data_IF_016613691287
#
_entry.id   IF_016613691287
#
_cell.length_a   1.000
_cell.length_b   1.000
_cell.length_c   1.000
_cell.angle_alpha   90.00
_cell.angle_beta   90.00
_cell.angle_gamma   90.00
#
_symmetry.space_group_name_H-M   'P 1'
#
loop_
_entity.id
_entity.type
_entity.pdbx_description
1 polymer ?
#
# COMPACT_ATOMS: atom_id res chain seq x y z
N UNK A 1 0.13 -15.63 14.06
CA UNK A 1 -0.22 -14.68 12.61
C UNK A 1 0.05 -13.91 12.14
N UNK A 2 0.07 -12.73 11.57
CA UNK A 2 -0.01 -11.06 11.39
C UNK A 2 -1.63 -10.95 10.63
N UNK A 3 -1.77 -9.97 11.21
CA UNK A 3 -3.48 -9.70 11.20
C UNK A 3 -3.60 -8.18 10.87
N UNK A 4 -5.17 -7.85 9.35
CA UNK A 4 -4.87 -6.45 9.58
C UNK A 4 -5.72 -6.17 10.05
N UNK A 5 -4.99 -4.36 10.37
CA UNK A 5 -5.70 -4.17 11.57
C UNK A 5 -5.82 -2.22 10.94
N UNK A 6 -6.97 -1.56 11.42
CA UNK A 6 -7.28 -0.01 11.09
C UNK A 6 -6.09 0.01 12.82
N UNK A 7 -5.71 1.16 12.24
CA UNK A 7 -4.67 2.22 13.42
C UNK A 7 -5.37 3.58 13.07
N UNK A 8 -5.47 4.08 14.52
CA UNK A 8 -6.09 6.00 14.96
C UNK A 8 -5.06 6.01 15.98
N UNK A 9 -4.96 7.52 16.27
CA UNK A 9 -4.05 8.17 17.44
C UNK A 9 -2.69 7.96 16.42
N UNK A 10 -1.69 7.65 17.51
CA UNK A 10 -0.27 7.69 16.82
C UNK A 10 0.00 6.37 16.09
N UNK A 11 -0.76 5.64 16.22
CA UNK A 11 -0.77 3.80 15.59
C UNK A 11 -1.27 3.29 17.13
N UNK A 12 -1.75 3.58 18.25
CA UNK A 12 -1.56 3.02 19.51
C UNK A 12 -3.22 2.43 19.44
N UNK A 13 -4.46 2.73 18.53
CA UNK A 13 -5.76 2.60 18.80
C UNK A 13 -6.33 1.73 17.64
N UNK A 14 -5.97 0.41 17.65
CA UNK A 14 -5.87 -0.73 17.02
C UNK A 14 -7.33 -1.18 17.17
N UNK A 15 -7.61 -1.65 15.83
CA UNK A 15 -9.03 -2.65 15.52
C UNK A 15 -8.63 -3.62 14.64
N UNK A 16 -9.69 -4.80 14.50
CA UNK A 16 -8.80 -5.70 13.83
C UNK A 16 -10.25 -5.73 12.72
N UNK A 17 -9.64 -5.88 11.30
CA UNK A 17 -10.50 -5.76 10.08
C UNK A 17 -10.56 -7.09 9.70
N UNK A 18 -11.86 -7.58 10.20
CA UNK A 18 -12.43 -8.91 9.86
C UNK A 18 -12.49 -9.32 8.45
N UNK A 19 -12.10 -10.51 7.89
CA UNK A 19 -12.62 -11.11 6.49
C UNK A 19 -12.19 -10.35 5.31
N UNK A 20 -10.77 -9.45 5.81
CA UNK A 20 -9.58 -9.30 4.73
C UNK A 20 -9.28 -10.66 3.51
N UNK A 21 -9.30 -9.65 2.21
CA UNK A 21 -9.30 -10.74 1.22
C UNK A 21 -7.40 -11.24 0.96
N UNK A 22 -7.52 -12.23 0.57
CA UNK A 22 -5.74 -12.05 0.01
C UNK A 22 -5.71 -11.70 -1.51
N UNK A 23 -5.34 -10.56 -1.25
CA UNK A 23 -5.07 -9.40 -2.42
C UNK A 23 -3.57 -9.92 -2.90
N UNK A 24 -3.41 -9.50 -4.22
CA UNK A 24 -2.15 -9.77 -4.98
C UNK A 24 -0.87 -8.56 -5.13
N UNK A 25 0.11 -8.31 -4.66
CA UNK A 25 0.77 -6.88 -4.35
C UNK A 25 2.45 -7.19 -5.29
N UNK A 26 2.51 -6.00 -5.54
CA UNK A 26 4.12 -6.24 -6.31
C UNK A 26 4.71 -4.34 -5.10
N UNK A 27 5.78 -5.27 -4.28
CA UNK A 27 6.47 -4.40 -3.77
C UNK A 27 7.88 -4.08 -4.66
N UNK A 28 8.03 -2.88 -4.31
CA UNK A 28 9.43 -2.09 -5.46
C UNK A 28 9.78 -1.41 -3.98
N UNK A 29 11.65 -1.38 -3.95
CA UNK A 29 12.05 -0.12 -3.58
C UNK A 29 13.18 0.18 -4.55
N UNK A 30 13.58 1.29 -5.16
CA UNK A 30 14.39 1.41 -6.22
C UNK A 30 15.88 1.82 -5.37
N UNK A 31 16.05 1.24 -3.82
CA UNK A 31 17.21 1.25 -3.59
C UNK A 31 17.85 2.16 -2.33
N UNK A 32 16.75 3.11 -2.45
CA UNK A 32 17.02 4.52 -1.85
C UNK A 32 16.25 4.43 -0.04
N UNK A 33 16.54 4.87 0.74
CA UNK A 33 16.87 5.39 1.43
C UNK A 33 15.63 6.90 1.86
N UNK A 34 14.83 6.83 2.41
CA UNK A 34 14.48 8.64 3.17
C UNK A 34 13.94 8.31 4.47
N UNK A 35 14.88 9.37 5.02
CA UNK A 35 14.87 9.60 6.73
C UNK A 35 13.21 9.75 7.07
N UNK A 36 12.59 8.98 7.58
CA UNK A 36 11.20 9.60 8.32
C UNK A 36 10.97 11.20 8.32
N UNK A 37 12.22 11.38 9.64
CA UNK A 37 11.98 12.46 10.44
C UNK A 37 11.95 13.75 9.08
N UNK A 38 13.28 13.33 8.24
CA UNK A 38 12.81 14.75 6.49
C UNK A 38 11.52 14.69 6.40
N UNK A 39 10.47 13.37 6.09
CA UNK A 39 9.57 13.45 5.88
C UNK A 39 8.45 14.11 6.37
N UNK A 40 8.52 13.81 7.56
CA UNK A 40 7.54 14.40 8.64
C UNK A 40 7.83 15.91 8.78
N UNK A 41 9.54 16.10 8.45
CA UNK A 41 9.18 17.92 8.80
C UNK A 41 8.83 18.58 7.23
N UNK A 42 9.16 17.82 6.39
CA UNK A 42 8.55 18.62 5.14
C UNK A 42 6.94 18.25 4.54
N UNK A 43 6.08 18.09 5.26
CA UNK A 43 4.76 18.27 5.79
C UNK A 43 4.32 19.45 5.69
N UNK A 44 3.80 20.13 4.55
CA UNK A 44 3.21 21.64 4.62
C UNK A 44 1.90 21.53 5.74
N UNK A 45 0.69 20.23 5.77
CA UNK A 45 0.01 20.40 6.34
C UNK A 45 -0.07 19.43 7.44
N UNK A 46 -0.15 19.10 8.64
CA UNK A 46 -0.86 18.30 9.64
C UNK A 46 -2.07 18.04 10.44
N UNK A 47 -2.72 19.14 9.77
CA UNK A 47 -3.90 18.98 9.87
C UNK A 47 -4.84 17.76 9.06
N UNK A 48 -5.16 17.10 8.70
CA UNK A 48 -5.94 16.64 7.66
C UNK A 48 -7.37 15.34 8.17
N UNK A 49 -8.43 15.60 7.32
CA UNK A 49 -9.16 15.18 7.79
C UNK A 49 -9.26 13.41 8.09
N UNK A 50 -9.90 13.01 8.98
CA UNK A 50 -9.64 11.13 9.26
C UNK A 50 -10.37 10.52 7.51
N UNK A 51 -9.45 9.33 7.35
CA UNK A 51 -9.75 8.39 6.25
C UNK A 51 -11.06 8.44 6.25
N UNK A 52 -12.10 8.07 5.20
CA UNK A 52 -13.31 7.44 5.20
C UNK A 52 -13.53 5.89 5.82
N UNK A 53 -13.85 5.87 6.35
CA UNK A 53 -14.47 3.85 6.84
C UNK A 53 -14.16 3.00 6.00
N UNK A 54 -13.97 1.72 6.21
CA UNK A 54 -13.61 1.25 5.35
C UNK A 54 -14.80 0.34 4.63
N UNK A 55 -15.15 -0.21 3.43
CA UNK A 55 -16.34 -0.60 2.87
C UNK A 55 -16.87 -1.96 3.52
N UNK A 56 -18.20 -2.08 3.72
CA UNK A 56 -18.57 -3.35 4.37
C UNK A 56 -18.37 -4.77 3.85
N UNK A 57 -18.29 -4.98 2.45
CA UNK A 57 -18.07 -5.97 1.86
C UNK A 57 -16.39 -5.32 1.11
N UNK A 58 -15.20 -6.97 1.88
CA UNK A 58 -14.10 -6.69 1.53
C UNK A 58 -13.56 -7.27 0.52
N UNK A 59 -13.57 -7.25 -1.10
CA UNK A 59 -12.93 -7.73 -1.70
C UNK A 59 -11.73 -6.72 -2.88
N UNK A 60 -11.08 -7.33 -3.87
CA UNK A 60 -10.60 -6.41 -4.86
C UNK A 60 -11.01 -5.38 -5.02
N UNK A 61 -12.30 -4.83 -5.83
CA UNK A 61 -12.65 -3.96 -6.00
C UNK A 61 -12.98 -2.86 -5.08
N UNK A 62 -13.32 -3.60 -4.05
CA UNK A 62 -13.98 -2.30 -2.96
C UNK A 62 -12.85 -1.94 -2.45
N UNK A 63 -12.03 -2.60 -2.20
CA UNK A 63 -10.38 -2.21 -1.57
C UNK A 63 -9.86 -0.93 -2.56
N UNK A 64 -9.83 -1.44 -3.48
CA UNK A 64 -9.14 -0.61 -4.78
C UNK A 64 -10.04 0.82 -4.59
N UNK A 65 -10.94 0.20 -5.05
CA UNK A 65 -12.55 2.24 -5.14
C UNK A 65 -11.97 2.63 -3.65
N UNK A 66 -12.02 2.37 -2.29
CA UNK A 66 -11.72 2.39 -1.15
C UNK A 66 -10.16 3.07 -1.36
N UNK A 67 -9.39 2.40 -1.23
CA UNK A 67 -7.98 3.16 -1.43
C UNK A 67 -7.98 4.27 -2.33
N UNK A 68 -8.31 4.25 -3.73
CA UNK A 68 -8.58 5.70 -4.48
C UNK A 68 -8.97 6.51 -3.84
N UNK A 69 -9.72 6.70 -2.86
CA UNK A 69 -10.58 8.20 -2.00
C UNK A 69 -10.04 8.18 -0.97
N UNK A 70 -8.79 7.36 -0.47
CA UNK A 70 -8.11 7.64 0.76
C UNK A 70 -6.55 8.00 0.17
N UNK A 71 -5.73 8.36 1.64
CA UNK A 71 -4.21 9.11 0.91
C UNK A 71 -3.23 8.53 1.83
N UNK A 72 -2.17 8.63 1.24
CA UNK A 72 -0.51 8.91 2.24
C UNK A 72 -0.56 10.16 1.97
N UNK A 73 -0.64 10.88 3.47
CA UNK A 73 -0.47 11.70 3.69
C UNK A 73 1.07 12.64 3.47
N UNK A 74 1.96 11.14 3.72
CA UNK A 74 3.67 11.41 3.45
C UNK A 74 4.18 11.52 2.05
N UNK A 75 3.32 10.65 1.11
CA UNK A 75 3.84 10.44 -0.27
C UNK A 75 4.26 11.79 -1.13
N UNK A 76 3.69 12.93 -0.97
CA UNK A 76 3.82 13.88 -1.95
C UNK A 76 5.31 14.70 -1.30
N UNK A 77 5.31 14.65 -0.01
CA UNK A 77 6.66 15.15 0.72
C UNK A 77 7.96 14.17 0.43
N UNK A 78 7.59 12.82 0.19
CA UNK A 78 9.03 11.83 0.24
C UNK A 78 9.30 12.21 -1.37
N UNK A 79 8.28 12.44 -2.31
CA UNK A 79 8.50 12.33 -3.46
C UNK A 79 9.07 13.55 -4.20
N UNK A 80 8.95 15.01 -3.18
CA UNK A 80 9.79 15.52 -3.23
C UNK A 80 11.54 15.91 -2.85
N UNK A 81 11.41 15.26 -1.90
CA UNK A 81 12.50 14.91 -1.24
C UNK A 81 13.62 13.74 -2.08
N UNK A 82 12.90 12.69 -2.85
CA UNK A 82 12.90 11.36 -3.12
C UNK A 82 12.38 11.03 -4.54
N UNK A 83 12.52 11.64 -5.49
CA UNK A 83 11.95 11.63 -7.26
C UNK A 83 11.87 10.25 -7.55
N UNK A 84 13.15 9.03 -6.78
CA UNK A 84 13.05 7.92 -7.78
C UNK A 84 11.35 6.80 -7.15
N UNK A 85 10.91 7.63 -5.98
CA UNK A 85 9.33 7.22 -5.44
C UNK A 85 8.51 7.44 -6.38
N UNK A 86 8.65 8.60 -7.29
CA UNK A 86 7.78 8.80 -8.39
C UNK A 86 7.92 7.92 -9.53
N UNK A 87 9.65 7.49 -10.17
CA UNK A 87 9.66 6.15 -10.93
C UNK A 87 9.30 5.35 -10.68
N UNK A 88 9.36 4.81 -9.02
CA UNK A 88 9.06 3.37 -8.64
C UNK A 88 7.18 3.21 -9.09
N UNK A 89 6.59 3.97 -8.48
CA UNK A 89 5.15 4.34 -8.80
C UNK A 89 4.67 4.29 -10.52
N UNK A 90 5.31 4.81 -11.19
CA UNK A 90 5.15 5.44 -12.54
C UNK A 90 5.61 3.99 -12.82
N UNK A 91 6.21 2.79 -12.71
CA UNK A 91 6.90 1.33 -13.07
C UNK A 91 5.70 0.53 -12.71
N UNK A 92 5.31 0.72 -11.35
CA UNK A 92 4.15 -0.08 -10.97
C UNK A 92 2.89 0.14 -11.96
N UNK A 93 2.43 1.33 -11.98
CA UNK A 93 1.09 1.45 -13.05
C UNK A 93 1.22 1.16 -14.27
N UNK A 94 2.38 1.09 -15.23
CA UNK A 94 2.61 0.77 -16.30
C UNK A 94 2.92 -0.85 -16.53
N UNK A 95 3.09 -1.64 -15.49
CA UNK A 95 3.30 -3.10 -15.20
C UNK A 95 1.81 -3.51 -14.82
N UNK A 96 0.77 -2.41 -15.09
CA UNK A 96 -0.69 -3.08 -15.00
C UNK A 96 -1.63 -3.02 -13.61
N UNK A 97 -0.55 -2.50 -12.58
CA UNK A 97 -1.34 -2.45 -11.21
C UNK A 97 -2.46 -1.74 -11.15
N UNK A 98 -4.10 -2.06 -10.32
CA UNK A 98 -4.85 -1.43 -10.28
C UNK A 98 -5.29 -0.32 -9.13
N UNK A 99 -4.13 -0.19 -8.83
CA UNK A 99 -3.89 1.25 -8.01
C UNK A 99 -2.50 0.75 -7.50
N UNK A 100 -1.73 2.02 -7.18
CA UNK A 100 -0.08 2.32 -6.86
C UNK A 100 0.15 2.84 -5.29
N UNK A 101 0.43 3.18 -4.41
CA UNK A 101 0.73 3.80 -3.26
C UNK A 101 2.53 3.70 -2.71
N UNK A 102 3.30 4.47 -2.03
CA UNK A 102 4.26 4.37 -1.27
C UNK A 102 3.86 3.83 -0.15
N UNK A 103 4.75 2.98 1.08
CA UNK A 103 3.96 2.25 2.01
C UNK A 103 4.93 2.93 3.16
N UNK A 104 4.04 3.67 4.68
CA UNK A 104 4.20 4.61 5.09
C UNK A 104 5.48 6.07 5.00
N UNK A 105 6.05 6.21 5.25
CA UNK A 105 7.38 7.17 5.06
C UNK A 105 8.15 6.75 3.92
N UNK A 106 8.16 5.69 3.21
CA UNK A 106 8.89 5.70 2.28
C UNK A 106 10.48 4.40 2.10
N UNK A 107 10.98 4.56 1.31
CA UNK A 107 10.58 4.52 0.13
C UNK A 107 9.68 3.56 -0.64
N UNK A 108 9.60 2.54 0.06
CA UNK A 108 9.06 0.64 -0.57
C UNK A 108 7.28 1.91 -1.45
N UNK A 109 7.17 1.31 -2.25
CA UNK A 109 6.21 1.01 -3.21
C UNK A 109 5.22 0.11 -2.96
N UNK A 110 3.99 0.51 -3.38
CA UNK A 110 3.09 -0.83 -3.36
C UNK A 110 2.31 -0.76 -4.85
N UNK A 111 1.92 -1.83 -5.81
CA UNK A 111 1.25 -1.91 -6.74
C UNK A 111 -0.15 -3.04 -6.15
N UNK A 112 -1.24 -3.09 -6.26
CA UNK A 112 -2.47 -3.61 -6.24
C UNK A 112 -2.66 -4.51 -7.47
N UNK A 113 -2.75 -5.91 -7.76
CA UNK A 113 -3.41 -6.43 -9.08
C UNK A 113 -4.19 -7.69 -8.06
N UNK A 114 -4.70 -7.96 -9.76
CA UNK A 114 -6.07 -8.52 -8.95
C UNK A 114 -5.99 -10.14 -8.80
N UNK A 115 -4.72 -10.49 -9.45
CA UNK A 115 -4.39 -11.83 -8.76
C UNK A 115 -3.22 -12.20 -9.06
N UNK A 116 -2.75 -13.02 -7.79
CA UNK A 116 -0.69 -13.18 -7.38
C UNK A 116 -0.11 -13.78 -8.59
N UNK A 117 -0.59 -14.01 -9.70
CA UNK A 117 -0.37 -14.43 -11.12
C UNK A 117 -0.03 -13.33 -11.88
N UNK A 118 -0.34 -12.61 -12.67
CA UNK A 118 -0.74 -11.37 -12.80
C UNK A 118 0.70 -10.55 -11.76
N UNK A 119 0.80 -10.36 -10.49
CA UNK A 119 2.26 -9.74 -9.19
C UNK A 119 2.78 -10.44 -9.85
N UNK A 120 2.99 -11.72 -10.29
CA UNK A 120 4.49 -12.78 -10.43
C UNK A 120 4.84 -11.95 -11.59
N UNK A 121 4.31 -11.90 -12.76
CA UNK A 121 4.25 -11.86 -14.26
C UNK A 121 5.50 -10.31 -13.77
N UNK A 122 4.27 -9.22 -13.68
CA UNK A 122 5.40 -7.93 -13.20
C UNK A 122 6.05 -7.90 -12.67
N UNK A 123 6.20 -8.83 -11.70
CA UNK A 123 7.27 -8.64 -11.21
C UNK A 123 8.55 -8.84 -11.74
N UNK A 124 8.76 -10.17 -12.39
CA UNK A 124 9.67 -10.45 -13.23
C UNK A 124 9.81 -9.62 -14.08
N UNK A 125 9.25 -8.94 -14.86
CA UNK A 125 9.11 -7.90 -15.83
C UNK A 125 10.18 -6.23 -15.33
N UNK A 126 9.60 -5.89 -13.84
CA UNK A 126 10.01 -4.84 -13.24
C UNK A 126 11.37 -5.09 -12.77
N UNK A 127 11.84 -6.21 -12.34
CA UNK A 127 12.88 -6.67 -12.23
C UNK A 127 14.16 -6.82 -13.45
N UNK A 128 13.78 -7.30 -14.72
CA UNK A 128 14.46 -7.46 -15.80
C UNK A 128 14.79 -5.88 -16.03
N UNK A 129 13.58 -5.15 -15.86
CA UNK A 129 14.03 -3.79 -16.36
C UNK A 129 15.07 -3.17 -15.83
N UNK A 130 14.62 -3.29 -14.53
CA UNK A 130 15.35 -2.38 -12.88
C UNK A 130 16.37 -3.71 -12.55
N UNK A 131 17.57 -3.48 -12.51
CA UNK A 131 17.97 -4.93 -11.33
C UNK A 131 18.40 -4.69 -10.44
N UNK A 132 18.59 -3.14 -10.25
CA UNK A 132 19.01 -2.92 -9.28
C UNK A 132 18.21 -2.55 -7.89
N UNK A 133 16.85 -2.72 -8.71
CA UNK A 133 15.45 -2.36 -7.66
C UNK A 133 15.36 -3.26 -6.47
N UNK A 134 14.93 -3.43 -5.08
CA UNK A 134 14.44 -4.34 -4.77
C UNK A 134 12.83 -4.95 -5.39
N UNK A 135 12.42 -5.52 -6.04
CA UNK A 135 11.40 -5.90 -6.14
C UNK A 135 10.85 -7.59 -5.77
N UNK A 136 9.59 -7.27 -4.85
CA UNK A 136 8.67 -8.83 -4.66
C UNK A 136 7.09 -9.14 -5.05
N UNK A 137 7.09 -9.80 -5.88
CA UNK A 137 5.43 -10.43 -5.71
C UNK A 137 4.92 -11.32 -4.40
N UNK A 138 4.02 -10.74 -4.27
CA UNK A 138 3.75 -11.08 -2.70
C UNK A 138 2.04 -11.18 -2.55
N UNK A 139 1.65 -11.40 -1.57
CA UNK A 139 -0.10 -11.44 -1.04
C UNK A 139 -0.03 -11.36 0.41
N UNK A 140 -1.55 -10.37 0.78
CA UNK A 140 -1.82 -10.18 1.78
C UNK A 140 -2.31 -11.53 2.59
N UNK A 141 -2.17 -11.73 3.79
CA UNK A 141 -2.56 -12.78 4.93
C UNK A 141 -4.44 -12.66 4.49
N UNK A 142 -5.50 -13.64 4.90
CA UNK A 142 -6.83 -13.50 4.88
C UNK A 142 -6.81 -13.31 6.48
N UNK A 143 -7.89 -12.43 6.92
CA UNK A 143 -8.68 -12.52 8.21
C UNK A 143 -9.79 -13.65 7.88
N UNK A 144 -10.27 -13.81 9.22
CA UNK A 144 -11.22 -14.92 9.27
C UNK A 144 -12.18 -13.80 9.22
N UNK A 145 -13.48 -14.22 9.39
CA UNK A 145 -15.00 -12.82 8.78
C UNK A 145 -15.19 -13.11 10.63
N UNK A 146 -15.97 -12.19 11.15
CA UNK A 146 -16.62 -12.40 12.40
C UNK A 146 -17.54 -13.05 12.88
N UNK A 147 -17.45 -14.40 13.10
CA UNK A 147 -18.79 -15.19 13.59
C UNK A 147 -19.26 -15.06 14.26
N UNK A 148 -19.86 -13.46 14.40
CA UNK A 148 -20.75 -13.08 15.49
C UNK A 148 -22.18 -14.25 15.33
N UNK A 149 -22.34 -15.38 16.06
CA UNK A 149 -23.61 -15.88 15.87
C UNK A 149 -25.18 -14.81 15.93
N UNK A 150 -25.69 -15.04 14.88
CA UNK A 150 -27.40 -14.69 14.78
C UNK A 150 -27.98 -16.23 15.64
N UNK A 151 -28.09 -16.16 17.00
CA UNK A 151 -28.79 -16.55 17.95
C UNK A 151 -30.25 -16.02 18.00
#
# INVERSE_FOLDING_TARGET
>A
AAKPLIALGIGEELSAVPGFPALGLVLVNPGTAVSTAEVFNALSDRHNEGLPPLPRDLDFHSIRNWLEITRNDLEPAARAIQPAIGKALSVLNKAGAGFTRMSGSGATCFGLFETGNVAKRAAVDIRSRHPDWFVAATRTMTSEADTHGQD
#
